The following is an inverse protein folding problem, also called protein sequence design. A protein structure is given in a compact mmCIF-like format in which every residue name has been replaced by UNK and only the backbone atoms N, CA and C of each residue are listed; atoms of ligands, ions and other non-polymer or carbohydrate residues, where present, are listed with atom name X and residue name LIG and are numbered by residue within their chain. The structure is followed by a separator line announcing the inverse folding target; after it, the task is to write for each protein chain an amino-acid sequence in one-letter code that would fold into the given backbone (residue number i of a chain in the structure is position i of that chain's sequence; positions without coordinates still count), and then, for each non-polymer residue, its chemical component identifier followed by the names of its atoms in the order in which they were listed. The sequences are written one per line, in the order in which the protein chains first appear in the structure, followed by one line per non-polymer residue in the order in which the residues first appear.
data_IF_019305365641
#
_entry.id   IF_019305365641
#
_cell.length_a   1.000
_cell.length_b   1.000
_cell.length_c   1.000
_cell.angle_alpha   90.00
_cell.angle_beta   90.00
_cell.angle_gamma   90.00
#
_symmetry.space_group_name_H-M   'P 1'
#
loop_
_entity.id
_entity.type
_entity.pdbx_description
1 polymer ?
#
# COMPACT_ATOMS: atom_id res chain seq x y z
N UNK A 1 15.19 19.91 9.07
CA UNK A 1 15.77 18.32 9.71
C UNK A 1 15.11 17.33 8.64
N UNK A 2 15.91 16.74 8.18
CA UNK A 2 15.65 15.43 7.42
C UNK A 2 15.44 14.17 7.85
N UNK A 3 13.69 14.06 8.06
CA UNK A 3 13.49 12.67 9.05
C UNK A 3 14.21 11.67 8.02
N UNK A 4 14.89 10.86 8.68
CA UNK A 4 15.62 9.91 7.99
C UNK A 4 14.41 8.76 8.61
N UNK A 5 13.98 8.15 7.21
CA UNK A 5 12.78 6.86 7.40
C UNK A 5 14.01 5.66 6.78
N UNK A 6 14.73 5.22 7.62
CA UNK A 6 15.38 4.50 7.58
C UNK A 6 14.91 3.09 6.88
N UNK A 7 16.18 3.12 5.51
CA UNK A 7 15.59 1.92 4.28
C UNK A 7 16.04 0.43 5.16
N UNK A 8 15.44 0.43 5.51
CA UNK A 8 15.46 -1.31 5.73
C UNK A 8 15.58 -2.06 4.85
N UNK A 9 16.71 -2.72 4.55
CA UNK A 9 17.09 -4.19 3.34
C UNK A 9 16.25 -4.65 3.35
N UNK A 10 16.67 -5.29 2.39
CA UNK A 10 15.55 -6.72 1.82
C UNK A 10 15.68 -7.60 2.66
N UNK A 11 17.02 -7.36 3.56
CA UNK A 11 17.13 -8.62 5.07
C UNK A 11 16.57 -8.48 5.87
N UNK A 12 15.97 -7.57 6.48
CA UNK A 12 15.11 -7.67 7.54
C UNK A 12 12.99 -7.86 7.38
N UNK A 13 12.89 -7.80 6.38
CA UNK A 13 12.07 -7.98 5.91
C UNK A 13 11.96 -9.74 5.78
N UNK A 14 12.94 -10.61 5.12
CA UNK A 14 12.84 -11.63 4.92
C UNK A 14 13.20 -12.34 6.44
N UNK A 15 13.51 -11.74 7.49
CA UNK A 15 13.68 -12.09 8.62
C UNK A 15 12.13 -11.83 9.35
N UNK A 16 11.42 -11.12 9.20
CA UNK A 16 10.15 -11.09 9.85
C UNK A 16 9.09 -11.96 8.94
N UNK A 17 8.93 -12.18 8.03
CA UNK A 17 8.29 -13.01 6.96
C UNK A 17 8.66 -14.53 7.84
N UNK A 18 10.02 -14.80 8.08
CA UNK A 18 10.36 -16.49 8.72
C UNK A 18 9.99 -15.86 9.93
N UNK A 19 9.81 -15.16 11.43
CA UNK A 19 9.33 -15.62 11.85
C UNK A 19 7.89 -15.30 13.07
N UNK A 20 6.75 -14.91 11.84
CA UNK A 20 5.40 -14.69 12.24
C UNK A 20 4.92 -15.30 10.71
N UNK A 21 5.48 -15.63 9.37
CA UNK A 21 4.98 -16.49 8.67
C UNK A 21 4.40 -15.95 8.03
N UNK A 22 4.20 -15.53 6.29
CA UNK A 22 3.77 -14.25 5.89
C UNK A 22 2.19 -13.73 5.90
N UNK A 23 1.15 -14.87 6.22
CA UNK A 23 0.14 -14.61 6.56
C UNK A 23 -0.05 -13.93 7.84
N UNK A 24 0.46 -14.09 8.93
CA UNK A 24 0.34 -13.40 10.18
C UNK A 24 0.80 -12.11 10.35
N UNK A 25 1.84 -11.89 9.52
CA UNK A 25 2.25 -10.67 9.47
C UNK A 25 1.49 -9.76 8.23
N UNK A 26 0.79 -10.18 7.55
CA UNK A 26 0.27 -9.33 6.38
C UNK A 26 -0.94 -9.36 7.11
N UNK A 27 -1.67 -9.57 8.10
CA UNK A 27 -2.73 -9.73 8.53
C UNK A 27 -2.83 -8.76 10.12
N UNK A 28 -1.52 -8.43 10.92
CA UNK A 28 -1.20 -7.59 11.70
C UNK A 28 -0.83 -6.18 11.09
N UNK A 29 -0.26 -5.99 10.17
CA UNK A 29 -0.33 -4.87 9.25
C UNK A 29 -1.41 -4.34 8.98
N UNK A 30 -2.95 -5.42 8.29
CA UNK A 30 -3.91 -5.20 7.76
C UNK A 30 -4.72 -4.03 9.28
N UNK A 31 -4.76 -5.25 9.94
CA UNK A 31 -5.19 -5.01 11.54
C UNK A 31 -4.70 -3.19 12.60
N UNK A 32 -3.57 -3.31 11.86
CA UNK A 32 -2.97 -2.04 12.37
C UNK A 32 -2.82 -0.96 12.30
N UNK A 33 -3.31 -0.79 10.49
CA UNK A 33 -3.98 -0.20 9.54
C UNK A 33 -5.02 0.73 9.24
N UNK A 34 -6.18 -0.17 10.42
CA UNK A 34 -7.67 -0.47 9.93
C UNK A 34 -7.71 0.34 11.36
N UNK A 35 -7.22 0.52 12.82
CA UNK A 35 -6.94 0.51 13.96
C UNK A 35 -6.40 2.06 13.81
N UNK A 36 -5.10 2.26 13.17
CA UNK A 36 -4.66 3.53 13.08
C UNK A 36 -5.46 4.61 12.02
N UNK A 37 -6.27 4.17 10.97
CA UNK A 37 -7.24 4.92 10.39
C UNK A 37 -8.49 5.46 11.26
N UNK A 38 -8.88 4.53 12.23
CA UNK A 38 -10.68 4.55 12.69
C UNK A 38 -9.75 5.34 13.73
N UNK A 39 -8.60 4.98 14.65
CA UNK A 39 -8.14 5.72 15.66
C UNK A 39 -7.62 6.95 15.74
N UNK A 40 -7.07 7.74 14.42
CA UNK A 40 -6.79 8.41 14.00
C UNK A 40 -5.56 9.12 14.47
N UNK A 41 -4.58 7.33 14.92
CA UNK A 41 -3.36 8.07 15.17
C UNK A 41 -2.31 7.29 14.44
N UNK A 42 -1.05 7.69 14.75
CA UNK A 42 0.15 7.76 13.42
C UNK A 42 0.34 6.09 14.17
N UNK A 43 0.76 5.18 13.66
CA UNK A 43 1.37 3.13 13.55
C UNK A 43 2.73 3.30 14.41
N UNK A 44 3.10 4.64 14.33
CA UNK A 44 4.58 5.13 15.17
C UNK A 44 4.37 4.88 16.77
N UNK A 45 3.21 4.83 17.00
CA UNK A 45 2.34 5.19 18.36
C UNK A 45 2.33 4.07 19.43
N UNK A 46 2.14 2.88 18.72
CA UNK A 46 1.96 1.94 19.32
C UNK A 46 3.91 1.11 19.24
N UNK A 47 4.76 1.92 18.40
CA UNK A 47 6.37 1.43 18.94
C UNK A 47 6.39 2.24 20.31
N UNK A 48 6.20 3.31 20.67
CA UNK A 48 6.50 3.76 21.54
C UNK A 48 5.39 3.25 23.03
N UNK A 49 4.29 2.66 22.38
CA UNK A 49 3.99 2.08 23.95
C UNK A 49 4.79 0.73 23.87
N UNK A 50 4.93 -0.04 23.18
CA UNK A 50 5.82 -1.38 23.59
C UNK A 50 7.37 -1.09 24.06
N UNK A 51 7.84 0.05 23.74
CA UNK A 51 9.17 0.51 24.18
C UNK A 51 8.86 1.08 25.52
N UNK A 52 7.90 1.24 26.46
CA UNK A 52 7.49 1.37 27.97
C UNK A 52 7.73 -0.09 28.89
N UNK A 53 7.74 -1.28 27.59
CA UNK A 53 7.55 -2.99 28.23
C UNK A 53 8.97 -3.57 27.79
N UNK A 54 9.93 -3.18 28.29
CA UNK A 54 11.36 -3.64 27.95
C UNK A 54 11.24 -4.87 28.01
N UNK A 55 10.77 -5.61 28.62
CA UNK A 55 10.91 -7.41 28.77
C UNK A 55 9.54 -7.97 27.79
N UNK A 56 8.90 -7.22 27.05
CA UNK A 56 7.93 -7.63 26.13
C UNK A 56 8.14 -8.88 25.34
N UNK A 57 7.75 -9.86 25.15
CA UNK A 57 8.01 -10.70 23.86
C UNK A 57 7.49 -9.91 22.78
N UNK A 58 8.42 -10.19 21.69
CA UNK A 58 7.62 -9.83 20.07
C UNK A 58 7.88 -8.18 19.87
N UNK A 59 9.22 -7.51 21.02
CA UNK A 59 8.99 -6.34 20.44
C UNK A 59 9.49 -6.19 18.93
N UNK A 60 10.62 -6.90 18.76
CA UNK A 60 11.07 -6.96 17.10
C UNK A 60 10.23 -7.12 15.90
N UNK A 61 8.98 -8.00 16.32
CA UNK A 61 8.06 -8.49 15.85
C UNK A 61 7.34 -7.01 15.50
N UNK A 62 7.09 -6.42 16.03
CA UNK A 62 5.85 -5.23 16.42
C UNK A 62 6.69 -4.15 15.65
N UNK A 63 8.09 -3.79 16.00
CA UNK A 63 8.35 -2.82 14.92
C UNK A 63 8.57 -3.22 13.72
N UNK A 64 8.80 -4.16 13.10
CA UNK A 64 8.51 -4.40 11.87
C UNK A 64 6.85 -4.32 11.09
N UNK A 65 6.14 -4.70 11.51
CA UNK A 65 4.81 -4.54 11.85
C UNK A 65 4.65 -2.94 11.16
N UNK A 66 5.25 -2.03 12.59
CA UNK A 66 4.86 -0.68 12.82
C UNK A 66 5.54 -0.22 11.38
N UNK A 67 6.54 -0.51 10.61
CA UNK A 67 7.51 -0.36 9.85
C UNK A 67 6.50 -0.32 8.49
N UNK A 68 6.17 -1.15 8.55
CA UNK A 68 5.38 -1.99 7.26
C UNK A 68 3.73 -1.20 7.21
N UNK A 69 3.23 -0.28 8.38
CA UNK A 69 1.80 -0.04 8.65
C UNK A 69 2.08 1.23 7.60
N UNK A 70 0.61 1.43 7.43
CA UNK A 70 0.04 3.00 7.06
C UNK A 70 -1.54 3.64 7.13
N UNK A 71 -1.51 4.27 8.33
CA UNK A 71 -2.82 4.63 8.28
C UNK A 71 -3.26 5.15 7.09
N UNK A 72 -2.87 5.32 6.23
CA UNK A 72 -3.89 6.18 4.77
C UNK A 72 -4.55 5.19 4.06
N UNK A 73 -4.05 3.86 4.55
CA UNK A 73 -4.66 3.14 3.56
C UNK A 73 -6.25 2.84 3.69
N UNK A 74 -7.12 3.11 2.68
CA UNK A 74 -8.50 3.01 2.59
C UNK A 74 -9.05 2.13 3.34
N UNK A 75 -8.66 0.51 2.92
CA UNK A 75 -9.39 -0.80 2.81
C UNK A 75 -8.05 -2.00 2.86
N UNK A 76 -8.48 -2.64 4.04
CA UNK A 76 -7.41 -3.69 4.20
C UNK A 76 -7.27 -5.02 2.69
N UNK A 77 -7.48 -4.23 1.76
CA UNK A 77 -7.51 -5.10 0.30
C UNK A 77 -6.24 -4.27 -0.02
N UNK A 78 -6.53 -2.74 0.13
CA UNK A 78 -4.84 -1.79 -0.44
C UNK A 78 -4.23 -2.07 0.46
N UNK A 79 -3.91 -2.38 1.96
CA UNK A 79 -3.03 -2.84 2.54
C UNK A 79 -2.24 -4.36 1.99
N UNK A 80 -2.82 -5.26 1.88
CA UNK A 80 -2.14 -6.42 1.11
C UNK A 80 -1.96 -5.86 -0.47
N UNK A 81 -2.23 -5.38 -0.96
CA UNK A 81 -1.99 -4.92 -2.64
C UNK A 81 -0.59 -4.34 -2.37
N UNK A 82 -0.27 -3.52 -1.49
CA UNK A 82 0.75 -2.61 -0.79
C UNK A 82 1.71 -3.86 -0.85
N UNK A 83 1.56 -4.50 0.75
CA UNK A 83 1.78 -5.44 1.07
C UNK A 83 2.81 -6.10 0.25
N UNK A 84 1.98 -7.16 -0.81
CA UNK A 84 2.32 -7.81 -2.26
C UNK A 84 3.70 -7.04 -2.90
N UNK A 85 3.57 -6.14 -3.11
CA UNK A 85 5.14 -5.01 -3.87
C UNK A 85 6.05 -5.34 -2.82
N UNK A 86 5.92 -4.47 -1.75
CA UNK A 86 6.87 -4.46 -0.71
C UNK A 86 7.84 -5.86 0.00
N UNK A 87 6.87 -6.75 0.52
CA UNK A 87 7.51 -8.07 0.83
C UNK A 87 8.20 -8.64 -0.59
N UNK A 88 8.02 -8.21 -2.03
CA UNK A 88 8.87 -8.66 -3.20
C UNK A 88 9.84 -8.18 -3.72
N UNK A 89 10.24 -7.11 -2.53
CA UNK A 89 11.40 -5.92 -2.63
C UNK A 89 11.23 -4.65 -3.93
N UNK A 90 10.34 -4.76 -4.13
CA UNK A 90 9.84 -3.05 -4.62
C UNK A 90 9.84 -1.93 -3.96
N UNK A 91 10.00 -1.03 -4.39
CA UNK A 91 9.96 0.41 -3.71
C UNK A 91 8.72 0.29 -2.88
N UNK A 92 8.18 1.15 -1.79
CA UNK A 92 7.30 1.44 -1.22
C UNK A 92 6.36 2.35 -1.87
N UNK A 93 4.70 2.11 -2.53
CA UNK A 93 4.65 3.13 -3.53
C UNK A 93 3.61 3.98 -2.10
N UNK A 94 3.36 5.27 -2.72
CA UNK A 94 2.41 5.71 -1.59
C UNK A 94 1.35 5.65 -1.65
N UNK A 95 0.57 5.18 -0.42
CA UNK A 95 -1.28 5.38 -0.57
C UNK A 95 -1.72 6.39 -0.24
N UNK A 96 -2.75 6.44 -0.86
CA UNK A 96 -3.94 7.79 -1.14
C UNK A 96 -3.26 8.43 -1.87
N UNK A 97 -2.88 8.60 -2.99
CA UNK A 97 -2.22 9.63 -3.75
C UNK A 97 -3.05 10.62 -4.88
N UNK A 98 -3.20 11.80 -4.25
CA UNK A 98 -4.19 12.70 -4.87
C UNK A 98 -3.44 13.38 -6.51
N UNK A 99 -4.11 12.82 -6.91
CA UNK A 99 -3.82 13.40 -8.73
C UNK A 99 -4.40 14.81 -8.92
N UNK A 100 -4.05 15.68 -9.02
CA UNK A 100 -4.39 17.12 -8.89
C UNK A 100 -5.14 17.22 -10.05
N UNK A 101 -6.86 17.47 -10.65
CA UNK A 101 -6.93 17.45 -11.91
C UNK A 101 -7.34 18.91 -11.89
N UNK A 102 -6.27 20.31 -12.24
CA UNK A 102 -6.26 21.44 -12.32
C UNK A 102 -7.38 21.99 -13.40
N UNK A 103 -7.82 21.37 -13.64
CA UNK A 103 -8.88 22.10 -14.82
C UNK A 103 -10.45 21.99 -14.35
N UNK A 104 -10.05 20.97 -13.61
CA UNK A 104 -11.71 20.14 -12.47
C UNK A 104 -11.62 20.79 -11.39
N UNK A 105 -10.93 21.44 -10.96
CA UNK A 105 -10.26 21.98 -9.58
C UNK A 105 -10.70 20.45 -8.79
N UNK A 106 -10.64 18.98 -8.37
CA UNK A 106 -10.79 18.25 -8.00
C UNK A 106 -9.23 17.46 -7.78
N UNK A 107 -9.36 16.59 -7.09
CA UNK A 107 -7.98 15.35 -7.14
C UNK A 107 -8.85 14.40 -6.79
N UNK A 108 -7.95 13.27 -8.00
CA UNK A 108 -8.20 11.94 -8.17
C UNK A 108 -7.36 11.33 -7.25
N UNK A 109 -8.13 10.09 -6.36
CA UNK A 109 -6.89 9.46 -5.02
C UNK A 109 -6.97 8.19 -6.08
N UNK A 110 -5.66 7.72 -6.36
CA UNK A 110 -5.12 6.17 -6.48
C UNK A 110 -5.03 5.87 -5.15
N UNK A 111 -5.13 4.66 -5.16
CA UNK A 111 -4.79 3.52 -3.96
C UNK A 111 -3.80 3.41 -3.34
N UNK A 112 -2.86 3.18 -4.40
CA UNK A 112 -1.06 3.40 -4.54
C UNK A 112 -0.75 3.95 -5.63
N UNK A 113 0.20 4.76 -5.72
CA UNK A 113 0.99 5.20 -6.86
C UNK A 113 2.70 5.05 -6.72
N UNK A 114 3.19 5.17 -7.80
CA UNK A 114 4.82 5.81 -8.15
C UNK A 114 4.71 6.88 -8.49
N UNK A 115 4.79 8.19 -8.18
CA UNK A 115 4.46 9.44 -8.79
C UNK A 115 5.17 9.70 -9.34
N UNK A 116 7.07 9.33 -9.48
CA UNK A 116 8.01 9.67 -10.00
C UNK A 116 7.94 8.85 -11.78
N UNK A 117 7.28 7.98 -11.76
CA UNK A 117 7.22 6.85 -12.80
C UNK A 117 5.60 7.32 -12.99
N UNK A 118 5.10 8.18 -12.42
CA UNK A 118 3.33 7.95 -13.00
C UNK A 118 2.48 6.48 -13.01
N UNK A 119 2.84 5.85 -11.87
CA UNK A 119 1.96 4.51 -12.43
C UNK A 119 1.29 5.23 -10.76
N UNK A 120 -0.08 4.43 -11.35
CA UNK A 120 -1.05 4.73 -10.57
C UNK A 120 -1.30 3.04 -10.51
N UNK A 121 -2.15 2.47 -9.10
CA UNK A 121 -1.96 1.35 -8.67
C UNK A 121 -3.87 1.04 -8.19
N UNK A 122 -4.89 0.41 -8.19
CA UNK A 122 -5.76 0.15 -8.09
C UNK A 122 -6.84 -1.20 -7.35
N UNK A 123 -7.18 -1.48 -6.14
CA UNK A 123 -7.63 -2.66 -6.05
C UNK A 123 -9.09 -2.00 -6.60
N UNK A 124 -9.44 -3.35 -7.46
CA UNK A 124 -10.22 -3.79 -7.64
C UNK A 124 -11.86 -4.74 -6.78
N UNK A 125 -12.42 -4.02 -6.31
CA UNK A 125 -13.46 -4.70 -5.25
C UNK A 125 -14.98 -5.14 -6.22
N UNK A 126 -15.59 -6.32 -5.57
CA UNK A 126 -16.74 -6.68 -6.00
C UNK A 126 -17.96 -5.98 -6.64
N UNK A 127 -17.89 -4.58 -5.81
CA UNK A 127 -19.08 -3.74 -6.06
C UNK A 127 -19.22 -2.83 -7.01
N UNK A 128 -18.37 -3.14 -7.80
CA UNK A 128 -18.13 -2.01 -9.00
C UNK A 128 -19.16 -2.29 -10.39
N UNK A 129 -20.28 -3.37 -10.16
CA UNK A 129 -21.21 -3.36 -10.98
C UNK A 129 -22.18 -2.42 -11.39
N UNK A 130 -21.96 -1.14 -10.41
CA UNK A 130 -23.56 -0.17 -10.68
C UNK A 130 -23.23 0.53 -12.12
N UNK A 131 -23.74 0.80 -13.09
CA UNK A 131 -23.62 1.15 -14.14
C UNK A 131 -23.28 3.08 -14.12
N UNK A 132 -23.60 3.82 -13.01
CA UNK A 132 -23.41 5.07 -12.48
C UNK A 132 -22.14 5.55 -12.00
N UNK A 133 -21.10 4.46 -11.76
CA UNK A 133 -20.04 4.58 -11.15
C UNK A 133 -19.34 4.31 -12.14
N UNK A 134 -19.73 3.28 -13.52
CA UNK A 134 -18.40 2.68 -14.83
C UNK A 134 -18.84 3.86 -15.24
N UNK A 135 -19.83 4.94 -15.37
CA UNK A 135 -19.45 5.77 -16.41
C UNK A 135 -18.64 6.96 -15.31
N UNK A 136 -18.36 7.28 -14.40
CA UNK A 136 -17.90 8.53 -13.86
C UNK A 136 -16.77 7.66 -13.84
N UNK A 137 -15.87 6.61 -13.58
CA UNK A 137 -14.82 5.85 -13.54
C UNK A 137 -14.55 5.60 -14.72
N UNK A 138 -14.87 5.59 -15.85
CA UNK A 138 -14.70 5.02 -17.39
C UNK A 138 -13.73 6.92 -18.15
N UNK A 139 -14.52 8.43 -17.43
CA UNK A 139 -13.69 10.14 -17.30
C UNK A 139 -12.95 10.17 -16.73
N UNK A 140 -13.00 9.17 -15.34
CA UNK A 140 -11.71 9.23 -14.53
C UNK A 140 -10.42 8.88 -15.12
N UNK A 141 -10.59 7.70 -15.35
CA UNK A 141 -9.60 6.86 -16.21
C UNK A 141 -8.97 7.47 -17.15
N UNK A 142 -9.77 7.77 -18.36
CA UNK A 142 -9.38 8.61 -19.41
C UNK A 142 -8.58 9.75 -19.04
N UNK A 143 -8.94 10.61 -18.07
CA UNK A 143 -8.32 11.70 -17.36
C UNK A 143 -6.92 11.17 -17.49
N UNK A 144 -6.69 10.24 -16.34
CA UNK A 144 -5.42 9.70 -15.63
C UNK A 144 -4.33 9.46 -17.08
N UNK A 145 -5.07 8.70 -17.63
CA UNK A 145 -3.99 8.25 -19.35
C UNK A 145 -3.69 9.64 -19.62
N UNK A 146 -4.58 10.22 -20.01
CA UNK A 146 -4.06 11.60 -20.91
C UNK A 146 -3.32 12.52 -20.28
N UNK A 147 -3.45 12.34 -18.53
CA UNK A 147 -2.04 13.28 -18.12
C UNK A 147 -1.27 12.15 -17.79
N UNK A 148 -0.74 10.90 -18.51
CA UNK A 148 0.19 10.18 -18.71
C UNK A 148 0.75 9.02 -17.49
N UNK A 149 -0.63 9.39 -16.69
CA UNK A 149 -0.36 7.92 -15.76
C UNK A 149 -1.00 6.51 -16.38
N UNK A 150 -0.12 5.46 -16.29
CA UNK A 150 -0.28 4.25 -16.15
C UNK A 150 -0.36 3.72 -15.28
N UNK A 151 -2.07 2.75 -15.47
CA UNK A 151 -2.90 2.58 -14.62
C UNK A 151 -3.00 1.20 -14.40
N UNK A 152 -2.70 0.56 -13.22
CA UNK A 152 -3.07 -1.06 -13.35
C UNK A 152 -4.16 -1.07 -11.75
N UNK A 153 -4.82 -2.11 -12.63
CA UNK A 153 -6.04 -2.68 -11.47
C UNK A 153 -5.99 -4.52 -11.52
N UNK A 154 -5.70 -4.61 -10.09
CA UNK A 154 -6.09 -5.52 -9.44
C UNK A 154 -6.82 -6.39 -8.70
N UNK A 155 -7.20 -7.60 -8.76
CA UNK A 155 -9.07 -8.15 -8.28
C UNK A 155 -8.09 -8.65 -6.95
N UNK A 156 -9.19 -9.62 -6.30
CA UNK A 156 -8.84 -9.86 -4.69
C UNK A 156 -8.37 -11.35 -5.76
N UNK A 157 -8.38 -11.84 -6.42
CA UNK A 157 -8.09 -13.03 -7.04
C UNK A 157 -6.38 -13.21 -7.30
N UNK A 158 -6.06 -11.97 -7.82
CA UNK A 158 -4.82 -11.63 -8.20
C UNK A 158 -3.87 -11.73 -7.05
N UNK A 159 -4.72 -10.47 -6.11
CA UNK A 159 -3.59 -10.15 -4.64
C UNK A 159 -3.60 -11.72 -3.82
N UNK A 160 -4.51 -12.62 -3.88
CA UNK A 160 -4.00 -13.78 -2.99
C UNK A 160 -3.52 -15.06 -4.14
N UNK A 161 -3.74 -15.25 -4.90
CA UNK A 161 -3.39 -16.28 -5.91
C UNK A 161 -2.28 -16.13 -6.72
N UNK A 162 -2.27 -15.04 -6.88
CA UNK A 162 -1.14 -14.77 -8.21
C UNK A 162 -0.41 -13.36 -7.58
N UNK A 163 0.33 -13.37 -6.71
CA UNK A 163 0.82 -12.07 -5.84
C UNK A 163 2.29 -11.71 -6.56
N UNK A 164 2.81 -13.22 -7.03
CA UNK A 164 4.01 -12.83 -7.73
C UNK A 164 4.01 -12.05 -9.36
N UNK A 165 3.03 -12.46 -9.98
CA UNK A 165 2.37 -12.13 -11.46
C UNK A 165 2.39 -10.52 -10.98
N UNK A 166 1.16 -9.68 -10.07
CA UNK A 166 0.90 -8.70 -9.22
C UNK A 166 2.70 -8.31 -9.38
N UNK A 167 3.19 -8.60 -8.64
CA UNK A 167 4.35 -7.96 -8.58
C UNK A 167 5.33 -7.43 -9.42
N UNK A 168 5.59 -8.87 -10.56
CA UNK A 168 6.20 -8.53 -11.71
C UNK A 168 5.81 -7.81 -12.58
N UNK A 169 4.37 -7.46 -13.22
CA UNK A 169 4.12 -6.19 -13.65
C UNK A 169 4.04 -5.12 -13.03
N UNK A 170 4.17 -4.71 -11.95
CA UNK A 170 4.37 -3.41 -11.25
C UNK A 170 6.50 -3.56 -11.50
N UNK A 171 7.06 -4.09 -11.16
CA UNK A 171 8.37 -4.08 -11.46
C UNK A 171 8.79 -4.03 -12.71
N UNK A 172 8.33 -5.06 -13.99
CA UNK A 172 8.78 -4.31 -15.25
C UNK A 172 7.63 -2.82 -15.53
N UNK A 173 6.85 -2.68 -15.02
CA UNK A 173 6.78 -1.06 -14.97
C UNK A 173 7.58 -0.04 -14.53
N UNK A 174 8.18 -0.49 -13.41
CA UNK A 174 8.95 0.78 -12.73
C UNK A 174 10.23 0.23 -13.84
N UNK A 175 10.78 -0.50 -14.48
CA UNK A 175 12.03 -0.56 -14.99
C UNK A 175 11.75 0.10 -16.59
N UNK A 176 10.66 0.69 -17.27
CA UNK A 176 10.19 1.45 -18.24
C UNK A 176 10.53 2.98 -17.67
N UNK A 177 11.44 3.60 -18.33
CA UNK A 177 12.04 5.10 -18.20
C UNK A 177 10.91 5.77 -19.28
#
# INVERSE_FOLDING_TARGET
MRSGAGDHGPTDRVRLVRRLGPVDLVEAVVALDALARVGSFPPAAVQQLVQRYLRARGRRTVRGVVELADARAGSPMETRLRLVLVLRGLPRPEAQYPVQDVRRRRAVWLDLAYPEQRIGIEYEGADHWRPERVLQDAGRYTWLVDDGWRMYRFTKYQVYREPDEVAGKIERALAVR
#
